data_IF_528891185754
#
_entry.id   IF_528891185754
#
_cell.length_a   1.000
_cell.length_b   1.000
_cell.length_c   1.000
_cell.angle_alpha   90.00
_cell.angle_beta   90.00
_cell.angle_gamma   90.00
#
_symmetry.space_group_name_H-M   'P 1'
#
loop_
_entity.id
_entity.type
_entity.pdbx_description
1 polymer ?
#
# COMPACT_ATOMS: atom_id res chain seq x y z
N UNK A 1 -70.88 20.41 26.87
CA UNK A 1 -70.24 19.23 26.96
C UNK A 1 -69.49 18.99 26.04
N UNK A 2 -68.16 18.62 27.12
CA UNK A 2 -66.82 18.38 26.23
C UNK A 2 -66.73 17.22 26.48
N UNK A 3 -66.25 16.44 25.50
CA UNK A 3 -65.42 15.48 25.79
C UNK A 3 -63.84 15.72 25.17
N UNK A 4 -62.59 15.79 26.29
CA UNK A 4 -61.60 15.98 25.79
C UNK A 4 -60.85 14.93 25.64
N UNK A 5 -60.06 14.31 24.71
CA UNK A 5 -59.36 13.47 24.97
C UNK A 5 -58.29 13.90 25.55
N UNK A 6 -57.54 12.68 26.85
CA UNK A 6 -56.71 12.88 27.58
C UNK A 6 -55.40 12.20 27.10
N UNK A 7 -54.29 13.41 26.50
CA UNK A 7 -53.11 13.05 26.35
C UNK A 7 -52.15 12.85 27.73
N UNK A 8 -51.86 11.50 27.58
CA UNK A 8 -51.20 11.19 28.68
C UNK A 8 -50.04 11.47 28.50
N UNK A 9 -49.46 12.23 29.81
CA UNK A 9 -48.36 12.85 30.00
C UNK A 9 -47.58 11.83 30.41
N UNK A 10 -46.33 11.11 30.02
CA UNK A 10 -45.44 10.00 30.04
C UNK A 10 -44.34 10.48 31.09
N UNK A 11 -44.28 10.66 32.22
CA UNK A 11 -43.45 11.09 33.74
C UNK A 11 -42.08 10.19 32.98
N UNK A 12 -41.31 10.91 32.63
CA UNK A 12 -39.62 9.81 32.56
C UNK A 12 -39.14 10.84 34.37
N UNK A 13 -38.80 9.19 34.57
CA UNK A 13 -38.16 9.07 36.17
C UNK A 13 -37.29 9.58 36.13
N UNK A 14 -37.27 10.67 37.01
CA UNK A 14 -35.77 11.28 37.41
C UNK A 14 -35.06 10.01 38.50
N UNK A 15 -34.56 9.10 37.98
CA UNK A 15 -33.57 8.67 39.18
C UNK A 15 -32.74 7.77 38.11
N UNK A 16 -32.04 8.65 37.05
CA UNK A 16 -30.31 7.90 36.89
C UNK A 16 -28.94 8.68 37.21
N UNK A 17 -28.72 8.34 38.73
CA UNK A 17 -27.66 8.83 38.27
C UNK A 17 -26.67 8.80 37.54
N UNK A 18 -26.00 9.37 36.90
CA UNK A 18 -25.00 9.94 35.77
C UNK A 18 -23.76 9.15 36.53
N UNK A 19 -23.66 7.98 35.61
CA UNK A 19 -22.51 7.02 36.04
C UNK A 19 -21.45 7.91 35.01
N UNK A 20 -20.45 8.84 35.78
CA UNK A 20 -19.29 9.28 35.02
C UNK A 20 -18.27 8.11 35.29
N UNK A 21 -18.25 7.51 33.88
CA UNK A 21 -16.88 6.70 33.67
C UNK A 21 -15.61 7.22 34.27
N UNK A 22 -15.53 6.03 35.31
CA UNK A 22 -14.28 6.48 36.53
C UNK A 22 -13.23 6.85 35.34
N UNK A 23 -12.49 7.74 35.79
CA UNK A 23 -11.05 8.22 35.48
C UNK A 23 -10.35 7.13 34.77
N UNK A 24 -10.46 7.30 33.47
CA UNK A 24 -9.93 7.17 32.26
C UNK A 24 -8.28 6.77 32.45
N UNK A 25 -7.53 5.76 33.23
CA UNK A 25 -6.33 5.83 33.22
C UNK A 25 -5.41 6.09 32.33
N UNK A 26 -4.80 7.37 31.76
CA UNK A 26 -4.23 7.48 30.45
C UNK A 26 -2.90 6.91 30.07
N UNK A 27 -2.43 6.42 31.04
CA UNK A 27 -1.37 5.29 31.43
C UNK A 27 -1.44 4.33 30.00
N UNK A 28 -2.75 3.27 30.73
CA UNK A 28 -3.09 2.51 29.47
C UNK A 28 -3.87 2.73 28.60
N UNK A 29 -3.74 3.48 28.19
CA UNK A 29 -4.62 4.46 26.63
C UNK A 29 -2.60 4.23 25.58
N UNK A 30 -1.89 4.88 26.39
CA UNK A 30 -0.42 5.45 25.62
C UNK A 30 0.41 3.54 25.29
N UNK A 31 -0.15 2.47 26.33
CA UNK A 31 0.39 1.20 26.40
C UNK A 31 -0.07 0.93 25.44
N UNK A 32 -1.64 0.77 25.02
CA UNK A 32 -2.87 -0.06 24.50
C UNK A 32 -2.50 0.52 23.15
N UNK A 33 -2.11 1.84 22.71
CA UNK A 33 -1.93 2.32 21.48
C UNK A 33 -0.21 2.06 20.67
N UNK A 34 0.97 2.10 21.83
CA UNK A 34 2.25 1.79 21.32
C UNK A 34 1.78 0.03 21.00
N UNK A 35 1.41 -0.65 21.95
CA UNK A 35 1.12 -2.39 21.70
C UNK A 35 0.73 -2.48 20.29
N UNK A 36 -0.52 -2.06 19.95
CA UNK A 36 -1.16 -1.73 18.82
C UNK A 36 -0.48 -1.20 17.52
N UNK A 37 0.61 -0.19 17.49
CA UNK A 37 1.67 0.13 16.50
C UNK A 37 2.71 -0.97 16.54
N UNK A 38 3.47 -1.12 17.74
CA UNK A 38 4.41 -2.36 17.50
C UNK A 38 3.67 -3.65 16.70
N UNK A 39 2.47 -4.23 17.17
CA UNK A 39 1.89 -5.21 16.46
C UNK A 39 1.41 -5.10 15.09
N UNK A 40 1.02 -3.90 14.44
CA UNK A 40 0.85 -3.06 13.51
C UNK A 40 2.43 -3.39 12.32
N UNK A 41 2.94 -2.69 13.01
CA UNK A 41 4.46 -2.57 12.33
C UNK A 41 5.27 -4.04 12.18
N UNK A 42 5.09 -5.23 13.02
CA UNK A 42 5.75 -6.36 12.79
C UNK A 42 4.76 -7.41 11.51
N UNK A 43 3.43 -7.40 12.00
CA UNK A 43 2.50 -7.59 11.12
C UNK A 43 2.44 -7.36 9.50
N UNK A 44 2.88 -6.12 9.30
CA UNK A 44 3.10 -5.44 7.97
C UNK A 44 4.20 -6.31 7.77
N UNK A 45 5.45 -5.72 8.48
CA UNK A 45 7.02 -6.60 7.89
C UNK A 45 7.19 -7.72 7.78
N UNK A 46 6.41 -8.56 8.41
CA UNK A 46 6.07 -9.81 8.52
C UNK A 46 5.53 -10.62 7.03
N UNK A 47 4.22 -10.03 6.65
CA UNK A 47 3.82 -10.57 5.78
C UNK A 47 4.52 -9.87 4.40
N UNK A 48 5.11 -8.39 4.57
CA UNK A 48 5.82 -8.64 3.45
C UNK A 48 7.06 -9.00 2.97
N UNK A 49 7.46 -9.64 4.15
CA UNK A 49 8.66 -10.41 4.40
C UNK A 49 8.41 -11.97 3.88
N UNK A 50 7.12 -12.41 4.01
CA UNK A 50 6.90 -13.59 3.31
C UNK A 50 6.10 -13.30 1.80
N UNK A 51 5.57 -12.53 1.40
CA UNK A 51 5.23 -12.42 0.00
C UNK A 51 6.67 -11.62 -0.67
N UNK A 52 7.73 -11.86 -0.43
CA UNK A 52 8.80 -10.88 -1.38
C UNK A 52 9.37 -12.10 -1.86
N UNK A 53 9.54 -13.27 -2.18
CA UNK A 53 10.05 -14.08 -3.00
C UNK A 53 8.81 -14.07 -4.32
N UNK A 54 7.92 -13.39 -4.30
CA UNK A 54 6.79 -13.22 -5.22
C UNK A 54 6.89 -11.69 -5.90
N UNK A 55 7.24 -11.18 -4.93
CA UNK A 55 7.08 -9.69 -4.95
C UNK A 55 8.89 -9.70 -6.13
N UNK A 56 9.68 -10.23 -5.62
CA UNK A 56 11.06 -10.50 -6.74
C UNK A 56 10.71 -11.01 -8.22
N UNK A 57 10.42 -12.29 -7.92
CA UNK A 57 9.27 -12.80 -9.29
C UNK A 57 8.60 -11.97 -10.34
N UNK A 58 7.82 -11.45 -9.27
CA UNK A 58 6.67 -10.52 -10.59
C UNK A 58 7.32 -8.68 -11.14
N UNK A 59 9.04 -8.75 -9.73
CA UNK A 59 9.51 -7.51 -11.05
C UNK A 59 10.58 -8.06 -11.90
N UNK A 60 11.30 -9.28 -11.81
CA UNK A 60 12.16 -9.86 -12.92
C UNK A 60 11.21 -10.19 -14.08
N UNK A 61 9.49 -10.69 -14.09
CA UNK A 61 9.02 -10.77 -15.15
C UNK A 61 8.54 -9.50 -15.89
N UNK A 62 8.34 -8.32 -15.05
CA UNK A 62 7.69 -7.12 -15.46
C UNK A 62 8.50 -6.70 -16.45
N UNK A 63 10.58 -7.00 -16.39
CA UNK A 63 11.34 -6.23 -16.29
C UNK A 63 12.06 -7.14 -17.73
N UNK A 64 11.52 -8.47 -17.79
CA UNK A 64 12.17 -9.68 -18.80
C UNK A 64 11.30 -9.18 -20.29
N UNK A 65 11.92 -9.56 -21.18
CA UNK A 65 10.92 -9.94 -22.21
C UNK A 65 10.02 -11.14 -22.13
N UNK A 66 10.80 -12.22 -21.45
CA UNK A 66 9.89 -13.54 -21.16
C UNK A 66 8.46 -13.44 -21.06
N UNK A 67 7.83 -14.50 -21.79
CA UNK A 67 6.22 -14.54 -21.66
C UNK A 67 6.30 -14.91 -19.71
N UNK A 68 5.19 -14.01 -19.23
CA UNK A 68 4.52 -14.52 -17.72
C UNK A 68 3.72 -15.80 -18.28
N UNK A 69 4.21 -17.24 -17.18
CA UNK A 69 3.20 -18.17 -17.07
C UNK A 69 3.64 -18.78 -15.82
N UNK A 70 2.77 -19.28 -14.86
CA UNK A 70 2.60 -19.82 -14.02
C UNK A 70 4.12 -20.97 -13.56
N UNK A 71 3.86 -21.82 -14.81
CA UNK A 71 4.96 -22.70 -15.03
C UNK A 71 6.68 -21.90 -15.14
N UNK A 72 7.15 -20.98 -15.72
CA UNK A 72 7.98 -20.60 -15.46
C UNK A 72 8.51 -19.67 -14.33
N UNK A 73 7.31 -19.10 -13.52
CA UNK A 73 7.51 -18.07 -12.28
C UNK A 73 7.92 -19.32 -11.37
N UNK A 74 7.45 -20.50 -11.44
CA UNK A 74 7.96 -21.90 -10.23
C UNK A 74 9.12 -21.81 -10.70
N UNK A 75 9.66 -21.86 -12.41
CA UNK A 75 11.10 -22.38 -12.71
C UNK A 75 12.13 -21.17 -12.52
N UNK A 76 11.58 -20.14 -12.24
CA UNK A 76 12.90 -18.79 -12.05
C UNK A 76 12.88 -19.22 -10.58
N UNK A 77 11.55 -19.28 -9.57
CA UNK A 77 11.94 -19.14 -8.35
C UNK A 77 12.96 -20.48 -7.45
N UNK A 78 12.51 -21.73 -8.48
CA UNK A 78 13.14 -23.23 -8.30
C UNK A 78 14.81 -22.90 -8.95
N UNK A 79 14.40 -22.51 -9.95
CA UNK A 79 16.59 -22.01 -10.59
C UNK A 79 17.40 -21.43 -9.16
N UNK A 80 16.34 -19.86 -8.94
CA UNK A 80 17.11 -19.01 -8.16
C UNK A 80 17.66 -19.78 -6.53
N UNK A 81 16.45 -20.61 -6.57
CA UNK A 81 16.78 -21.44 -5.06
C UNK A 81 18.05 -22.28 -5.55
N UNK A 82 18.07 -22.88 -6.61
CA UNK A 82 19.13 -23.65 -6.45
C UNK A 82 20.31 -23.26 -6.68
N UNK A 83 20.76 -22.28 -7.56
CA UNK A 83 21.99 -21.28 -8.30
C UNK A 83 22.63 -20.21 -7.08
N UNK A 84 21.29 -19.40 -6.96
CA UNK A 84 21.73 -18.56 -5.67
C UNK A 84 21.33 -18.59 -4.44
N UNK A 85 21.16 -19.68 -3.78
CA UNK A 85 20.41 -20.03 -2.38
C UNK A 85 19.29 -19.67 -1.88
N UNK A 86 18.85 -20.18 -1.11
CA UNK A 86 17.78 -19.35 -0.26
C UNK A 86 17.06 -18.53 -0.45
N UNK A 87 18.63 -17.74 0.23
CA UNK A 87 18.14 -16.48 0.73
C UNK A 87 18.49 -15.55 -0.17
N UNK A 88 18.15 -15.63 -1.64
CA UNK A 88 18.66 -15.03 -2.74
C UNK A 88 16.84 -14.63 -2.89
N UNK A 89 16.25 -15.46 -2.62
CA UNK A 89 14.40 -15.51 -3.11
C UNK A 89 14.14 -13.99 -2.62
N UNK A 90 14.82 -13.35 -1.44
CA UNK A 90 14.02 -12.22 -0.37
C UNK A 90 15.24 -10.99 -1.43
N UNK A 91 15.83 -11.16 -2.48
CA UNK A 91 16.43 -10.03 -2.90
C UNK A 91 16.15 -9.29 -2.68
N UNK A 92 16.88 -7.66 -2.85
CA UNK A 92 15.36 -6.53 -2.65
C UNK A 92 14.68 -6.25 -1.41
N UNK A 93 14.46 -7.17 -0.47
CA UNK A 93 13.34 -6.89 0.30
C UNK A 93 13.67 -6.38 1.46
N UNK A 94 14.95 -6.29 1.60
CA UNK A 94 16.07 -5.07 2.79
C UNK A 94 15.65 -3.72 2.24
N UNK A 95 15.85 -3.50 1.03
CA UNK A 95 15.00 -1.81 0.89
C UNK A 95 13.85 -1.61 0.83
N UNK A 96 12.82 -2.46 1.01
CA UNK A 96 11.36 -2.49 1.51
C UNK A 96 11.26 -2.48 2.85
N UNK A 97 12.31 -2.91 3.51
CA UNK A 97 11.86 -2.99 5.01
C UNK A 97 12.65 -1.53 5.54
N UNK A 98 13.67 -0.89 4.96
CA UNK A 98 14.46 -0.14 5.25
C UNK A 98 13.62 1.32 5.48
N UNK A 99 12.74 1.17 3.85
CA UNK A 99 11.61 2.49 3.58
C UNK A 99 10.59 2.58 4.52
N UNK A 100 10.06 1.37 5.06
CA UNK A 100 8.93 1.12 6.39
C UNK A 100 8.46 2.53 7.33
N UNK A 101 9.68 2.54 7.90
CA UNK A 101 10.17 3.80 9.22
C UNK A 101 10.24 4.90 8.81
N UNK A 102 11.20 5.34 8.07
CA UNK A 102 11.08 6.47 7.26
C UNK A 102 10.23 7.11 6.39
N UNK A 103 9.23 6.12 5.81
CA UNK A 103 7.75 6.57 4.90
C UNK A 103 6.78 6.70 5.93
N UNK A 104 6.13 6.14 7.24
CA UNK A 104 5.97 6.18 7.97
C UNK A 104 6.19 7.67 8.73
N UNK A 105 7.43 8.27 9.27
CA UNK A 105 7.80 8.98 10.22
C UNK A 105 7.42 10.11 8.87
N UNK A 106 7.82 10.68 7.99
CA UNK A 106 7.79 11.59 6.84
C UNK A 106 6.42 11.90 6.66
N UNK A 107 5.09 10.46 6.41
CA UNK A 107 4.18 10.76 5.72
C UNK A 107 3.28 11.40 7.19
N UNK A 108 3.44 11.10 8.45
CA UNK A 108 2.85 11.38 9.42
C UNK A 108 3.41 12.71 9.73
N UNK A 109 4.54 13.14 10.06
CA UNK A 109 5.12 14.54 10.11
C UNK A 109 4.37 15.48 9.07
N UNK A 110 4.38 15.50 7.75
CA UNK A 110 4.10 15.82 6.93
C UNK A 110 2.35 15.83 6.62
N UNK A 111 1.72 15.17 7.44
CA UNK A 111 0.69 15.06 6.91
C UNK A 111 -0.28 16.00 8.78
N UNK A 112 0.39 16.01 9.53
CA UNK A 112 0.35 17.43 10.57
C UNK A 112 0.48 18.39 10.35
N UNK A 113 1.73 18.94 9.45
CA UNK A 113 1.90 20.08 8.92
C UNK A 113 0.91 20.23 8.02
N UNK A 114 0.89 19.74 6.74
CA UNK A 114 -0.29 20.37 5.73
C UNK A 114 -1.52 20.16 6.42
N UNK A 115 -2.22 19.43 7.39
CA UNK A 115 -3.44 19.47 8.30
C UNK A 115 -3.90 21.06 8.82
N UNK A 116 -2.42 21.80 9.31
CA UNK A 116 -2.22 22.97 10.45
C UNK A 116 -2.67 23.75 9.07
N UNK A 117 -1.48 23.61 7.79
CA UNK A 117 -1.56 24.90 7.02
C UNK A 117 -2.92 25.12 6.57
N UNK A 118 -3.31 23.95 6.01
CA UNK A 118 -5.07 24.06 5.35
C UNK A 118 -5.90 24.63 6.60
N UNK A 119 -6.20 24.13 7.83
CA UNK A 119 -6.60 24.47 8.81
C UNK A 119 -6.59 25.77 8.99
N UNK A 120 -5.39 26.25 9.00
CA UNK A 120 -5.37 27.88 8.75
C UNK A 120 -5.78 28.60 7.77
N UNK A 121 -5.80 27.90 6.75
CA UNK A 121 -6.16 28.61 5.01
C UNK A 121 -7.68 28.72 5.25
N UNK A 122 -8.60 27.77 5.79
CA UNK A 122 -9.72 27.47 6.02
C UNK A 122 -10.80 28.33 7.16
N UNK A 123 -9.53 28.62 7.94
CA UNK A 123 -10.75 28.88 9.41
C UNK A 123 -10.55 27.94 10.51
N UNK A 124 -10.61 26.43 10.05
CA UNK A 124 -10.68 26.01 11.07
C UNK A 124 -9.60 25.09 11.94
N UNK A 125 -9.08 26.06 13.00
CA UNK A 125 -7.86 26.07 13.29
C UNK A 125 -8.41 25.47 15.24
N UNK A 126 -8.15 24.16 14.80
CA UNK A 126 -8.05 23.11 16.05
C UNK A 126 -9.47 22.37 16.07
N UNK A 127 -10.16 22.44 14.87
CA UNK A 127 -10.91 21.84 14.88
C UNK A 127 -10.93 20.73 13.67
N UNK A 128 -11.58 19.39 13.52
CA UNK A 128 -11.48 18.66 12.27
C UNK A 128 -11.83 19.22 11.19
N UNK A 129 -10.77 18.85 10.16
CA UNK A 129 -10.76 19.56 8.67
C UNK A 129 -11.82 18.69 7.78
N UNK A 130 -12.64 19.55 6.83
CA UNK A 130 -13.76 18.84 6.15
C UNK A 130 -13.17 17.92 5.16
N UNK A 131 -14.12 17.12 4.89
CA UNK A 131 -13.60 16.10 3.62
C UNK A 131 -12.61 16.24 3.43
N UNK A 132 -12.82 17.21 2.07
CA UNK A 132 -11.80 17.64 1.35
C UNK A 132 -10.53 18.20 1.55
N UNK A 133 -9.77 19.36 2.34
CA UNK A 133 -9.03 19.24 2.92
C UNK A 133 -8.67 18.42 3.46
N UNK A 134 -9.25 17.59 4.22
CA UNK A 134 -8.39 16.31 4.79
C UNK A 134 -7.89 15.27 4.27
N UNK A 135 -8.57 14.46 3.15
CA UNK A 135 -8.09 14.19 2.02
C UNK A 135 -7.07 14.56 1.40
N UNK A 136 -6.81 16.26 0.96
CA UNK A 136 -6.14 16.91 0.28
C UNK A 136 -4.55 16.74 0.84
N UNK A 137 -5.12 16.92 2.56
CA UNK A 137 -3.58 16.86 3.87
C UNK A 137 -3.12 15.46 3.60
N UNK A 138 -3.96 14.29 3.29
CA UNK A 138 -3.49 12.91 3.56
C UNK A 138 -2.68 12.85 2.34
N UNK A 139 -3.22 13.07 0.73
CA UNK A 139 -2.72 12.99 -0.60
C UNK A 139 -0.91 13.60 -0.49
N UNK A 140 -1.14 15.05 -0.24
CA UNK A 140 0.34 15.55 -0.20
C UNK A 140 1.32 14.99 0.47
N UNK A 141 1.24 14.51 2.00
CA UNK A 141 1.82 13.65 3.19
C UNK A 141 1.85 12.35 2.23
N UNK A 142 1.38 11.54 2.02
CA UNK A 142 1.96 10.53 1.27
C UNK A 142 2.76 10.79 -0.16
N UNK A 143 2.34 12.10 -0.89
CA UNK A 143 3.23 11.92 -1.99
C UNK A 143 3.98 12.69 -1.66
N UNK A 144 4.73 13.47 -0.39
CA UNK A 144 5.59 13.56 0.09
C UNK A 144 6.54 12.52 0.93
N UNK A 145 6.00 11.58 1.31
CA UNK A 145 6.77 10.69 1.84
C UNK A 145 7.29 9.87 0.97
N UNK A 146 6.18 9.39 -0.22
CA UNK A 146 6.78 8.58 -1.41
C UNK A 146 8.25 8.97 -2.50
N UNK A 147 7.82 10.73 -2.43
CA UNK A 147 9.41 11.37 -3.10
C UNK A 147 10.28 11.56 -2.63
N UNK A 148 10.06 11.24 -0.82
CA UNK A 148 11.67 11.43 -0.16
C UNK A 148 12.23 10.03 -0.16
N UNK A 149 11.39 8.80 -0.06
CA UNK A 149 11.49 7.74 0.09
C UNK A 149 12.05 7.35 -1.45
N UNK A 150 11.72 7.63 -2.33
CA UNK A 150 11.61 6.92 -3.85
C UNK A 150 13.00 6.83 -4.52
N UNK A 151 14.01 6.95 -3.66
CA UNK A 151 15.42 6.05 -4.08
C UNK A 151 15.64 4.73 -3.58
N UNK A 152 14.73 4.78 -2.07
CA UNK A 152 14.81 3.12 -2.14
C UNK A 152 13.98 2.08 -2.47
N UNK A 153 12.93 2.79 -3.10
CA UNK A 153 11.77 2.16 -4.36
C UNK A 153 12.84 1.50 -5.49
N UNK A 154 13.56 2.33 -6.02
CA UNK A 154 14.67 2.24 -7.06
C UNK A 154 15.46 1.29 -7.02
N UNK A 155 16.48 1.43 -5.59
CA UNK A 155 17.23 0.50 -5.16
C UNK A 155 16.76 -0.92 -4.69
N UNK A 156 15.30 -1.16 -4.39
CA UNK A 156 14.53 -2.17 -3.84
C UNK A 156 14.69 -3.17 -5.87
N UNK A 157 14.05 -2.58 -6.79
CA UNK A 157 13.59 -2.88 -8.17
C UNK A 157 15.40 -3.06 -8.92
N UNK A 158 16.40 -2.95 -8.37
CA UNK A 158 17.37 -2.86 -8.76
C UNK A 158 17.98 -3.72 -8.88
N UNK A 159 17.97 -4.33 -7.24
CA UNK A 159 18.58 -5.50 -6.53
C UNK A 159 17.69 -6.69 -7.08
N UNK A 160 16.39 -6.69 -7.25
CA UNK A 160 15.55 -7.46 -6.85
C UNK A 160 16.12 -8.53 -8.54
N UNK A 161 16.06 -7.78 -9.36
CA UNK A 161 16.68 -8.14 -11.21
C UNK A 161 18.06 -8.42 -11.74
N UNK A 162 19.18 -8.04 -10.38
CA UNK A 162 20.24 -8.16 -10.80
C UNK A 162 20.99 -9.10 -9.48
N UNK A 163 22.23 -10.23 -10.21
CA UNK A 163 22.95 -11.17 -9.31
C UNK A 163 23.96 -10.52 -7.98
N UNK A 164 23.95 -10.88 -7.21
CA UNK A 164 24.43 -10.98 -5.75
C UNK A 164 26.07 -10.22 -5.81
N UNK A 165 26.65 -10.38 -6.88
CA UNK A 165 27.94 -10.22 -7.38
C UNK A 165 27.94 -8.74 -8.05
N UNK A 166 27.01 -8.15 -8.37
CA UNK A 166 26.89 -7.10 -8.88
C UNK A 166 26.65 -6.04 -8.33
N UNK A 167 25.85 -5.88 -7.33
CA UNK A 167 25.48 -5.57 -6.15
C UNK A 167 25.11 -6.24 -4.78
N UNK A 168 26.30 -6.02 -3.37
CA UNK A 168 26.20 -6.71 -2.34
C UNK A 168 25.21 -6.29 -1.61
N UNK A 169 24.56 -4.72 -1.26
CA UNK A 169 24.33 -4.21 -0.08
C UNK A 169 23.41 -2.66 -0.89
N UNK A 170 22.42 -2.31 0.00
CA UNK A 170 21.68 -0.97 -0.65
C UNK A 170 22.82 0.05 -1.08
N UNK A 171 23.65 -0.10 0.07
CA UNK A 171 24.43 1.20 0.08
C UNK A 171 25.11 1.34 -1.02
N UNK A 172 25.94 0.05 -1.19
CA UNK A 172 26.52 0.04 -2.45
C UNK A 172 25.62 -0.02 -3.99
N UNK A 173 24.17 -0.26 -4.07
CA UNK A 173 23.63 -0.11 -5.09
C UNK A 173 23.30 1.97 -5.12
N UNK A 174 23.06 2.39 -3.82
CA UNK A 174 22.66 3.54 -4.14
C UNK A 174 23.91 4.24 -4.88
N UNK A 175 25.33 3.92 -4.13
CA UNK A 175 26.64 4.73 -4.07
C UNK A 175 27.16 4.90 -5.74
N UNK A 176 26.69 3.35 -6.12
CA UNK A 176 27.35 3.14 -7.51
C UNK A 176 26.30 3.93 -8.94
N UNK A 177 24.84 3.63 -8.20
CA UNK A 177 23.95 4.59 -9.22
C UNK A 177 24.04 6.08 -9.35
N UNK A 178 24.31 6.75 -8.06
CA UNK A 178 24.46 8.21 -7.98
C UNK A 178 26.13 8.10 -8.56
N UNK A 179 27.24 7.70 -8.22
CA UNK A 179 28.73 7.64 -8.83
C UNK A 179 28.49 7.77 -10.50
N UNK A 180 27.51 6.42 -11.07
CA UNK A 180 27.87 6.31 -12.49
C UNK A 180 26.68 6.65 -13.44
N UNK A 181 25.47 6.62 -12.76
CA UNK A 181 24.26 7.07 -13.69
C UNK A 181 23.72 8.37 -13.08
N UNK A 182 23.97 9.02 -12.27
CA UNK A 182 23.61 10.36 -11.62
C UNK A 182 23.00 10.24 -10.97
N UNK A 183 22.57 10.90 -9.66
CA UNK A 183 21.60 11.92 -9.03
C UNK A 183 20.17 11.50 -9.44
N UNK A 184 20.20 11.97 -10.55
CA UNK A 184 18.57 12.50 -11.01
C UNK A 184 17.92 10.57 -11.56
N UNK A 185 18.88 9.82 -11.46
CA UNK A 185 18.58 8.26 -12.02
C UNK A 185 17.74 7.73 -10.64
N UNK A 186 17.82 8.05 -9.75
CA UNK A 186 17.38 7.44 -8.51
C UNK A 186 15.80 7.78 -8.63
N UNK A 187 15.55 8.96 -9.06
CA UNK A 187 13.84 9.46 -9.28
C UNK A 187 13.29 8.67 -10.90
N UNK A 188 13.91 7.44 -11.36
CA UNK A 188 13.52 7.05 -12.84
C UNK A 188 12.23 6.53 -12.24
N UNK A 189 11.43 6.70 -12.80
CA UNK A 189 10.18 5.84 -13.00
C UNK A 189 8.66 6.28 -11.35
N UNK A 190 9.65 7.69 -11.24
CA UNK A 190 8.69 8.41 -10.60
C UNK A 190 7.68 9.23 -11.03
N UNK A 191 7.65 9.44 -11.79
CA UNK A 191 6.57 10.00 -12.53
C UNK A 191 5.34 8.71 -13.25
N UNK A 192 5.81 7.92 -13.67
CA UNK A 192 4.49 6.67 -13.80
C UNK A 192 4.14 6.14 -12.48
N UNK A 193 4.82 6.27 -11.64
CA UNK A 193 4.22 5.81 -10.10
C UNK A 193 3.00 6.86 -9.75
N UNK A 194 3.15 8.17 -10.26
CA UNK A 194 2.53 9.47 -9.15
C UNK A 194 1.08 9.27 -10.70
N UNK A 195 1.26 9.27 -11.75
CA UNK A 195 -0.10 9.18 -12.83
C UNK A 195 -0.80 7.23 -12.40
N UNK A 196 0.31 6.40 -12.06
CA UNK A 196 -0.79 5.13 -11.76
C UNK A 196 -1.55 5.67 -10.52
N UNK A 197 -1.14 5.95 -9.68
CA UNK A 197 -2.11 6.58 -8.41
C UNK A 197 -3.34 6.91 -8.80
N UNK A 198 -3.87 8.16 -10.15
CA UNK A 198 -4.86 8.28 -10.34
C UNK A 198 -5.73 7.20 -10.72
N UNK A 199 -5.35 6.45 -11.48
CA UNK A 199 -6.24 5.49 -11.96
C UNK A 199 -6.82 4.26 -11.26
N UNK A 200 -5.64 4.45 -10.47
CA UNK A 200 -5.78 2.70 -8.79
C UNK A 200 -6.53 3.92 -8.43
N UNK A 201 -6.70 5.30 -7.97
CA UNK A 201 -7.69 5.48 -6.98
C UNK A 201 -9.33 5.78 -7.57
N UNK A 202 -8.99 6.30 -8.46
CA UNK A 202 -10.34 7.14 -9.00
C UNK A 202 -11.15 5.44 -9.86
N UNK A 203 -10.93 4.67 -10.13
CA UNK A 203 -11.52 3.19 -10.61
C UNK A 203 -11.66 2.23 -9.21
N UNK A 204 -10.94 2.18 -8.40
CA UNK A 204 -11.13 1.34 -7.04
C UNK A 204 -12.55 2.64 -6.47
N UNK A 205 -12.16 3.90 -5.86
CA UNK A 205 -13.40 4.42 -5.46
C UNK A 205 -14.92 4.60 -6.19
N UNK A 206 -14.74 4.48 -7.50
CA UNK A 206 -15.58 4.17 -8.74
C UNK A 206 -16.37 2.53 -8.12
N UNK A 207 -15.79 2.19 -8.65
CA UNK A 207 -16.27 0.76 -8.16
C UNK A 207 -16.59 0.13 -7.01
N UNK A 208 -16.06 0.66 -5.87
CA UNK A 208 -16.57 0.33 -4.58
C UNK A 208 -18.10 1.04 -4.19
N UNK A 209 -17.81 2.53 -4.62
CA UNK A 209 -19.33 3.27 -4.48
C UNK A 209 -20.37 2.57 -4.97
N UNK A 210 -19.81 2.07 -6.37
CA UNK A 210 -20.90 1.23 -7.43
C UNK A 210 -21.88 -0.05 -6.68
N UNK A 211 -20.82 -1.16 -6.12
CA UNK A 211 -21.19 -2.01 -5.57
C UNK A 211 -21.79 -1.84 -4.32
N UNK A 212 -21.24 -0.71 -3.43
CA UNK A 212 -22.31 -0.25 -2.07
C UNK A 212 -23.89 0.21 -2.60
N UNK A 213 -23.46 0.94 -3.47
CA UNK A 213 -24.97 1.46 -4.54
C UNK A 213 -26.03 -0.03 -4.50
N UNK A 214 -25.33 -0.72 -5.21
CA UNK A 214 -26.17 -1.73 -5.73
C UNK A 214 -26.63 -2.62 -4.86
N UNK A 215 -26.12 -3.06 -4.20
CA UNK A 215 -25.97 -3.42 -2.56
C UNK A 215 -27.16 -2.81 -1.79
N UNK A 216 -27.20 -1.76 -1.53
CA UNK A 216 -28.52 -0.74 -0.80
C UNK A 216 -29.89 -0.90 -2.03
N UNK A 217 -29.38 -1.13 -3.08
CA UNK A 217 -30.71 -1.12 -4.32
C UNK A 217 -31.54 -2.63 -3.79
N UNK A 218 -30.56 -3.99 -3.73
CA UNK A 218 -31.04 -4.75 -3.69
C UNK A 218 -31.42 -5.50 -2.51
N UNK A 219 -30.48 -5.41 -1.23
CA UNK A 219 -30.97 -5.48 0.15
C UNK A 219 -31.91 -4.54 0.80
N UNK A 220 -32.05 -3.36 0.52
CA UNK A 220 -33.16 -2.55 1.24
C UNK A 220 -32.14 -2.25 2.46
N UNK A 221 -30.89 -2.52 2.43
CA UNK A 221 -29.93 -2.04 3.56
C UNK A 221 -28.93 -0.82 3.43
N UNK A 222 -28.71 0.41 4.34
CA UNK A 222 -28.04 1.12 4.35
C UNK A 222 -26.61 0.94 4.03
N UNK A 223 -26.27 -0.45 5.25
CA UNK A 223 -24.79 -0.43 5.46
C UNK A 223 -24.39 -2.14 5.25
N UNK A 224 -23.64 -2.35 4.41
CA UNK A 224 -23.27 -4.34 4.26
C UNK A 224 -22.32 -4.59 5.10
N UNK A 225 -22.52 -5.55 5.59
CA UNK A 225 -22.07 -5.87 6.16
C UNK A 225 -20.84 -6.24 6.32
N UNK A 226 -19.93 -6.47 7.66
CA UNK A 226 -18.24 -6.14 7.36
C UNK A 226 -17.60 -7.06 5.95
N UNK A 227 -17.99 -8.43 5.90
CA UNK A 227 -17.26 -9.65 5.25
C UNK A 227 -17.82 -8.64 4.08
N UNK A 228 -18.99 -8.53 3.35
CA UNK A 228 -19.37 -7.67 2.02
C UNK A 228 -18.46 -6.45 1.49
N UNK A 229 -18.36 -5.51 2.60
CA UNK A 229 -17.49 -4.39 2.03
C UNK A 229 -16.20 -4.49 2.44
N UNK A 230 -15.44 -6.00 2.78
CA UNK A 230 -13.91 -6.92 2.15
C UNK A 230 -14.47 -6.98 0.82
N UNK A 231 -15.03 -7.97 0.14
CA UNK A 231 -15.24 -8.50 -1.08
C UNK A 231 -15.59 -6.94 -1.99
N UNK A 232 -16.09 -6.23 -1.11
CA UNK A 232 -16.50 -4.82 -2.64
C UNK A 232 -14.98 -4.51 -2.56
N UNK A 233 -14.10 -4.14 -1.41
CA UNK A 233 -12.80 -3.98 -1.76
C UNK A 233 -11.89 -4.52 -2.35
N UNK A 234 -11.69 -5.63 -1.78
CA UNK A 234 -11.21 -6.62 -3.24
C UNK A 234 -11.33 -6.54 -4.57
N UNK A 235 -12.57 -6.43 -5.13
CA UNK A 235 -13.05 -6.40 -6.22
C UNK A 235 -12.67 -4.58 -7.25
N UNK A 236 -12.58 -3.53 -6.40
CA UNK A 236 -12.48 -2.84 -6.33
C UNK A 236 -10.74 -2.41 -6.33
N UNK A 237 -10.63 -2.85 -5.65
CA UNK A 237 -8.86 -3.18 -5.20
C UNK A 237 -8.01 -3.57 -6.97
N UNK A 238 -8.67 -4.93 -7.09
CA UNK A 238 -8.24 -5.52 -8.21
C UNK A 238 -8.62 -5.33 -9.63
N UNK A 239 -9.80 -3.89 -9.89
CA UNK A 239 -9.66 -3.14 -11.03
C UNK A 239 -9.18 -2.11 -11.16
N UNK A 240 -9.26 -1.32 -10.17
CA UNK A 240 -8.05 -0.41 -10.12
C UNK A 240 -6.63 -0.81 -9.66
N UNK A 241 -6.14 -1.88 -9.48
CA UNK A 241 -4.88 -2.26 -10.11
C UNK A 241 -4.68 -2.63 -11.08
N UNK A 242 -5.61 -3.18 -11.94
CA UNK A 242 -5.74 -3.66 -13.36
C UNK A 242 -5.77 -2.63 -14.63
N UNK A 243 -6.32 -1.38 -14.24
CA UNK A 243 -6.31 0.06 -14.70
C UNK A 243 -5.04 0.55 -14.70
N UNK A 244 -4.29 0.62 -13.43
CA UNK A 244 -3.08 1.38 -13.24
C UNK A 244 -1.94 0.21 -13.59
N UNK A 245 -2.08 -0.96 -14.07
CA UNK A 245 -0.97 -1.84 -14.51
C UNK A 245 0.01 -1.71 -15.33
N UNK A 246 -0.20 -0.85 -16.54
CA UNK A 246 0.70 -0.39 -17.86
C UNK A 246 1.33 0.26 -17.37
N UNK A 247 0.87 1.49 -16.45
CA UNK A 247 2.34 2.65 -15.37
C UNK A 247 3.03 1.51 -14.62
N UNK A 248 2.54 0.82 -13.64
CA UNK A 248 3.59 -0.36 -12.90
C UNK A 248 4.58 -0.92 -13.87
N UNK A 249 4.22 -1.43 -15.08
CA UNK A 249 5.34 -2.42 -15.81
C UNK A 249 6.00 -1.03 -16.03
N UNK A 250 5.77 -0.08 -16.67
CA UNK A 250 6.55 1.27 -17.47
C UNK A 250 7.46 1.32 -16.37
N UNK A 251 6.91 1.83 -14.86
CA UNK A 251 7.89 2.14 -13.72
C UNK A 251 8.93 0.96 -13.75
N UNK A 252 9.24 -0.07 -13.89
CA UNK A 252 9.54 -1.33 -13.11
C UNK A 252 10.72 -0.96 -14.40
N UNK A 253 10.30 -1.11 -15.82
CA UNK A 253 11.25 -0.99 -16.58
C UNK A 253 12.20 0.36 -16.22
N UNK A 254 11.62 1.69 -16.36
CA UNK A 254 12.65 2.22 -16.29
C UNK A 254 13.28 2.76 -14.72
N UNK A 255 12.91 1.68 -13.34
CA UNK A 255 13.81 1.92 -12.36
C UNK A 255 14.84 0.59 -13.00
N UNK A 256 14.90 -0.20 -13.97
CA UNK A 256 15.81 -1.46 -13.92
C UNK A 256 16.46 -0.77 -15.62
N UNK A 257 16.35 0.05 -16.11
CA UNK A 257 16.68 0.56 -17.76
C UNK A 257 18.52 0.35 -17.46
N UNK A 258 19.13 0.67 -16.29
CA UNK A 258 20.32 1.19 -16.44
C UNK A 258 21.33 -0.57 -16.06
N UNK A 259 20.53 -1.76 -15.87
CA UNK A 259 20.92 -2.70 -15.91
C UNK A 259 20.46 -4.04 -16.52
N UNK A 260 19.11 -3.47 -17.41
CA UNK A 260 18.75 -4.71 -18.14
C UNK A 260 18.82 -4.59 -19.62
N UNK A 261 19.91 -3.13 -19.81
CA UNK A 261 20.12 -3.13 -21.26
C UNK A 261 19.00 -2.77 -22.15
N UNK A 262 18.08 -2.24 -21.27
CA UNK A 262 16.76 -1.17 -21.80
C UNK A 262 17.45 0.00 -22.02
N UNK A 263 17.05 0.84 -22.65
CA UNK A 263 17.49 2.44 -22.66
C UNK A 263 16.63 3.38 -21.90
N UNK A 264 17.44 3.92 -21.13
CA UNK A 264 16.44 4.97 -20.55
C UNK A 264 15.42 6.27 -20.98
N UNK A 265 14.79 6.06 -21.36
CA UNK A 265 13.63 6.52 -22.51
C UNK A 265 12.65 7.68 -21.56
N UNK A 266 11.32 8.08 -22.16
CA UNK A 266 10.30 8.80 -21.90
C UNK A 266 9.16 7.91 -21.42
N UNK A 267 8.17 7.63 -20.53
CA UNK A 267 7.42 6.93 -20.26
C UNK A 267 6.65 6.86 -21.85
N UNK A 268 6.75 7.46 -22.81
CA UNK A 268 5.38 7.17 -23.87
C UNK A 268 6.29 5.88 -24.86
N UNK A 269 7.73 6.27 -24.93
CA UNK A 269 8.53 5.92 -25.47
C UNK A 269 8.68 4.23 -25.23
N UNK A 270 8.99 4.32 -23.56
CA UNK A 270 9.18 2.79 -22.91
C UNK A 270 8.00 2.26 -23.36
N UNK A 271 6.00 2.89 -23.09
CA UNK A 271 5.12 1.97 -23.40
C UNK A 271 5.26 1.18 -24.60
N UNK A 272 5.51 2.47 -25.83
CA UNK A 272 5.25 2.09 -26.95
C UNK A 272 6.56 0.96 -27.90
N UNK A 273 7.59 0.82 -27.01
CA UNK A 273 8.41 -0.56 -27.29
C UNK A 273 7.64 -1.31 -26.34
N UNK A 274 7.51 -1.64 -25.06
CA UNK A 274 6.64 -2.92 -24.91
C UNK A 274 5.86 -3.22 -25.77
N UNK A 275 4.43 -1.94 -26.67
CA UNK A 275 3.51 -2.91 -27.15
C UNK A 275 3.99 -3.21 -28.39
N UNK A 276 5.03 -3.06 -28.83
CA UNK A 276 5.86 -2.98 -29.98
C UNK A 276 6.67 -4.47 -30.15
N UNK A 277 7.57 -4.64 -28.95
CA UNK A 277 8.51 -5.72 -28.72
C UNK A 277 7.54 -6.94 -28.08
N UNK A 278 6.89 -7.28 -27.01
CA UNK A 278 6.04 -8.28 -25.82
C UNK A 278 4.35 -7.79 -26.86
N UNK A 279 3.74 -6.95 -27.19
CA UNK A 279 1.98 -6.90 -27.23
C UNK A 279 1.63 -5.90 -26.32
N UNK A 280 0.46 -5.01 -26.32
CA UNK A 280 -0.24 -4.76 -25.61
C UNK A 280 -0.47 -5.41 -24.40
N UNK A 281 -1.38 -6.55 -24.57
CA UNK A 281 -1.84 -7.35 -23.17
C UNK A 281 -0.69 -7.97 -22.65
N UNK A 282 0.12 -8.77 -23.20
CA UNK A 282 1.29 -9.92 -23.39
C UNK A 282 2.50 -8.87 -22.21
N UNK A 283 2.88 -7.79 -22.49
CA UNK A 283 3.51 -6.75 -22.28
C UNK A 283 3.45 -6.20 -21.42
N UNK A 284 2.04 -5.17 -20.93
CA UNK A 284 1.89 -4.07 -20.50
C UNK A 284 0.99 -4.59 -19.24
N UNK A 285 0.36 -6.27 -19.23
CA UNK A 285 -0.35 -6.75 -18.16
C UNK A 285 0.86 -8.16 -17.52
N UNK A 286 1.86 -7.98 -17.80
CA UNK A 286 2.74 -8.82 -17.51
C UNK A 286 3.07 -9.02 -16.28
N UNK A 287 2.83 -10.52 -15.41
CA UNK A 287 2.76 -10.29 -14.13
C UNK A 287 1.59 -9.93 -12.87
N UNK A 288 0.18 -9.78 -13.96
CA UNK A 288 -0.89 -9.06 -12.87
C UNK A 288 -1.39 -10.05 -11.97
N UNK A 289 -1.41 -11.44 -12.51
CA UNK A 289 -1.86 -12.12 -12.08
C UNK A 289 -1.52 -12.56 -10.23
N UNK A 290 0.03 -12.37 -10.70
CA UNK A 290 0.82 -12.75 -9.24
C UNK A 290 0.54 -11.35 -8.35
N UNK A 291 -0.07 -10.50 -8.99
CA UNK A 291 0.07 -9.63 -8.02
C UNK A 291 -1.53 -9.40 -7.30
N UNK A 292 -2.34 -9.90 -8.12
CA UNK A 292 -3.50 -10.59 -6.99
C UNK A 292 -3.57 -11.55 -6.44
N UNK A 293 -2.52 -12.79 -6.32
CA UNK A 293 -2.37 -13.77 -5.78
C UNK A 293 -1.61 -13.46 -4.10
N UNK A 294 -0.72 -12.74 -4.45
CA UNK A 294 0.31 -11.76 -3.27
C UNK A 294 -1.00 -11.33 -2.15
N UNK A 295 -1.70 -10.56 -2.22
CA UNK A 295 -2.60 -9.45 -2.14
C UNK A 295 -3.54 -10.24 -0.94
N UNK A 296 -4.17 -11.39 -1.40
CA UNK A 296 -4.62 -12.36 -0.02
C UNK A 296 -4.08 -12.86 0.57
N UNK A 297 -2.70 -13.47 0.49
CA UNK A 297 -1.51 -13.44 1.46
C UNK A 297 -1.25 -12.92 2.33
N UNK A 298 -0.69 -11.52 1.69
CA UNK A 298 -0.29 -10.33 2.29
C UNK A 298 -0.97 -10.56 3.85
N UNK A 299 -2.33 -10.03 3.35
CA UNK A 299 -3.78 -9.86 3.97
C UNK A 299 -3.78 -10.74 5.76
N UNK A 300 -4.04 -11.94 4.95
CA UNK A 300 -4.15 -13.34 5.90
C UNK A 300 -3.15 -13.25 6.60
N UNK A 301 -1.77 -13.25 6.50
CA UNK A 301 -0.60 -13.07 7.29
C UNK A 301 -0.38 -11.94 7.95
N UNK A 302 -0.85 -10.85 8.03
CA UNK A 302 -1.00 -9.56 8.41
C UNK A 302 -1.88 -9.49 9.68
N UNK A 303 -3.25 -10.09 9.08
CA UNK A 303 -3.94 -9.98 10.44
C UNK A 303 -3.47 -11.69 11.41
N UNK A 304 -3.15 -12.43 10.87
CA UNK A 304 -2.92 -13.55 11.73
C UNK A 304 -1.84 -13.32 12.83
N UNK A 305 -0.69 -12.59 11.90
CA UNK A 305 0.47 -12.21 12.58
C UNK A 305 -0.05 -11.32 13.65
N UNK A 306 -0.78 -9.82 13.56
CA UNK A 306 -1.56 -8.68 14.29
C UNK A 306 -2.15 -9.57 15.79
N UNK A 307 -2.54 -10.50 15.17
CA UNK A 307 -4.07 -10.80 16.23
C UNK A 307 -3.06 -11.79 16.96
N UNK A 308 -2.18 -12.70 16.81
CA UNK A 308 -0.78 -13.17 17.48
C UNK A 308 0.42 -12.60 18.37
N UNK A 309 0.70 -11.71 18.12
CA UNK A 309 0.80 -10.01 18.25
C UNK A 309 0.56 -9.67 19.74
N UNK A 310 -1.05 -9.23 19.46
CA UNK A 310 -1.88 -8.60 20.69
C UNK A 310 -2.14 -9.69 21.90
N UNK A 311 -2.44 -11.25 21.32
CA UNK A 311 -2.37 -12.21 22.31
C UNK A 311 -0.96 -12.13 23.02
N UNK A 312 0.18 -12.34 22.68
CA UNK A 312 1.26 -12.31 23.59
C UNK A 312 1.51 -11.07 24.06
N UNK A 313 1.31 -10.11 23.73
CA UNK A 313 1.70 -8.56 24.82
C UNK A 313 0.47 -8.61 25.53
N UNK A 314 -0.94 -8.96 25.62
CA UNK A 314 -1.59 -9.32 26.65
C UNK A 314 -0.86 -10.29 27.63
N UNK A 315 -0.49 -11.45 27.24
CA UNK A 315 0.19 -12.37 28.22
C UNK A 315 1.52 -11.68 28.79
N UNK A 316 2.17 -11.05 28.27
CA UNK A 316 3.63 -10.46 28.85
C UNK A 316 2.94 -9.52 29.80
N UNK A 317 1.64 -9.20 29.98
CA UNK A 317 0.81 -7.75 30.83
C UNK A 317 0.77 -8.17 31.65
N UNK A 318 0.04 -10.08 31.97
CA UNK A 318 -0.72 -10.28 32.92
C UNK A 318 0.48 -10.98 33.61
#
# INVERSE_FOLDING_TARGET
>A
MGNGVKEGVVRLREDAEPILPAHVSSKTDHRQVLSSLLSGALAGALAKTAVAPLDRTKIIFQVSSKRFSAKEAFRVLYFTYLNEGFLSLWRGNSATMVRVVPYAAIQFSAHEEYKRLLGSYYGFRGEALPPWPRLLAGALAGTTAASLTYPLDLVRARMAVTPKEMYSNIFHVFIRISREEGLKTLYHGFIPTVLGVIPYAGLSFFTYETLKSLHREYSGRLQPYPFERMIFGACAGLIGQSASYPLDVVRRRMQTAGVTGHQRTSITRTMHTIMREEGVVRGLYKGLSMNWLKGPIAVGISFTTFDLMQILLRHLQS
#
